data_IF_636799022768
#
_entry.id   IF_636799022768
#
_cell.length_a   1.000
_cell.length_b   1.000
_cell.length_c   1.000
_cell.angle_alpha   90.00
_cell.angle_beta   90.00
_cell.angle_gamma   90.00
#
_symmetry.space_group_name_H-M   'P 1'
#
loop_
_entity.id
_entity.type
_entity.pdbx_description
1 polymer ?
#
# COMPACT_ATOMS: atom_id res chain seq x y z
N UNK A 1 5.86 -17.56 -14.66
CA UNK A 1 5.28 -16.81 -14.65
C UNK A 1 5.64 -16.09 -13.50
N UNK A 2 5.60 -14.55 -14.09
CA UNK A 2 5.91 -13.58 -12.39
C UNK A 2 4.96 -13.63 -11.46
N UNK A 3 5.18 -13.35 -10.69
CA UNK A 3 4.17 -13.29 -9.16
C UNK A 3 3.99 -11.39 -8.98
N UNK A 4 3.58 -10.63 -9.15
CA UNK A 4 3.79 -9.68 -8.24
C UNK A 4 3.06 -9.61 -6.68
N UNK A 5 3.19 -9.44 -5.52
CA UNK A 5 2.56 -9.72 -4.38
C UNK A 5 1.98 -8.76 -3.99
N UNK A 6 2.37 -7.54 -4.57
CA UNK A 6 1.51 -6.33 -4.18
C UNK A 6 0.56 -6.42 -5.02
N UNK A 7 0.12 -6.75 -6.26
CA UNK A 7 -0.85 -6.81 -6.57
C UNK A 7 -1.81 -7.56 -5.83
N UNK A 8 -1.74 -8.79 -5.14
CA UNK A 8 -2.37 -9.39 -5.02
C UNK A 8 -3.03 -8.46 -3.34
N UNK A 9 -1.88 -7.86 -2.64
CA UNK A 9 -2.66 -7.65 -1.97
C UNK A 9 -3.64 -6.06 -1.70
N UNK A 10 -3.37 -5.82 -2.85
CA UNK A 10 -4.01 -4.32 -3.45
C UNK A 10 -5.51 -5.05 -3.65
N UNK A 11 -5.74 -6.21 -4.24
CA UNK A 11 -7.19 -6.40 -4.73
C UNK A 11 -7.50 -6.77 -3.87
N UNK A 12 -7.39 -7.74 -2.69
CA UNK A 12 -7.83 -7.58 -1.69
C UNK A 12 -8.15 -6.77 -0.38
N UNK A 13 -7.79 -5.39 -0.93
CA UNK A 13 -8.53 -4.32 -0.04
C UNK A 13 -9.78 -3.96 -0.69
N UNK A 14 -10.37 -3.58 0.43
CA UNK A 14 -11.46 -2.99 0.21
C UNK A 14 -11.49 -1.45 -0.42
N UNK A 15 -13.16 -0.77 -0.34
CA UNK A 15 -12.69 0.48 -1.20
C UNK A 15 -12.18 1.69 -0.10
N UNK A 16 -12.44 1.58 1.12
CA UNK A 16 -11.94 2.36 2.61
C UNK A 16 -10.28 1.66 2.16
N UNK A 17 -9.98 0.67 2.12
CA UNK A 17 -8.20 0.35 2.26
C UNK A 17 -7.34 0.87 1.63
N UNK A 18 -7.99 0.57 0.85
CA UNK A 18 -7.05 0.95 -1.13
C UNK A 18 -7.16 3.02 -0.80
N UNK A 19 -8.39 3.32 -0.68
CA UNK A 19 -7.67 4.74 -0.03
C UNK A 19 -7.15 5.21 1.27
N UNK A 20 -7.20 4.47 2.11
CA UNK A 20 -6.09 4.64 3.21
C UNK A 20 -4.73 4.29 2.58
N UNK A 21 -4.26 3.38 1.75
CA UNK A 21 -3.17 2.82 1.16
C UNK A 21 -2.18 3.80 0.38
N UNK A 22 -3.38 4.45 -0.76
CA UNK A 22 -2.75 5.58 -0.97
C UNK A 22 -2.21 6.83 -0.28
N UNK A 23 -3.52 7.26 0.27
CA UNK A 23 -2.84 8.17 1.51
C UNK A 23 -1.43 7.83 2.15
N UNK A 24 -1.12 6.67 2.69
CA UNK A 24 0.03 5.98 3.08
C UNK A 24 1.65 6.09 2.24
N UNK A 25 1.00 5.80 1.20
CA UNK A 25 2.46 5.46 0.25
C UNK A 25 2.35 6.91 -0.43
N UNK A 26 1.44 8.01 -0.16
CA UNK A 26 1.63 9.45 -0.77
C UNK A 26 1.98 10.32 0.18
N UNK A 27 2.21 10.24 1.51
CA UNK A 27 3.38 11.28 2.89
C UNK A 27 4.34 11.21 2.47
N UNK A 28 5.17 10.75 2.12
CA UNK A 28 6.67 10.75 2.14
C UNK A 28 7.21 10.55 3.47
N UNK A 29 6.30 9.71 4.50
CA UNK A 29 7.48 9.72 5.51
C UNK A 29 8.02 8.14 5.72
N UNK A 30 7.08 7.44 5.32
CA UNK A 30 7.36 6.10 4.79
C UNK A 30 8.07 5.42 3.94
N UNK A 31 7.94 6.22 2.79
CA UNK A 31 8.66 5.84 1.34
C UNK A 31 9.57 7.26 1.01
N UNK A 32 10.29 7.22 2.52
CA UNK A 32 11.75 8.38 1.76
C UNK A 32 11.45 9.70 0.90
N UNK A 33 10.08 9.94 0.61
CA UNK A 33 9.68 11.06 -0.05
C UNK A 33 9.55 11.01 -1.19
N UNK A 34 9.01 9.27 -1.72
CA UNK A 34 8.65 9.51 -3.07
C UNK A 34 7.00 9.37 -3.17
N UNK A 35 6.75 10.05 -3.82
CA UNK A 35 5.15 10.23 -4.02
C UNK A 35 4.73 8.60 -4.63
N UNK A 36 4.00 7.74 -4.63
CA UNK A 36 3.54 6.59 -5.54
C UNK A 36 2.25 6.54 -6.05
N UNK A 37 1.71 8.15 -5.52
CA UNK A 37 0.08 8.38 -6.59
C UNK A 37 0.16 8.14 -7.79
N UNK A 38 1.01 8.77 -8.82
CA UNK A 38 0.73 8.56 -10.26
C UNK A 38 1.19 7.02 -10.27
N UNK A 39 1.90 6.49 -9.85
CA UNK A 39 2.56 5.36 -10.15
C UNK A 39 1.45 4.28 -10.30
N UNK A 40 0.46 4.61 -8.48
CA UNK A 40 -0.77 3.33 -8.42
C UNK A 40 -2.11 4.11 -9.24
N UNK A 41 -2.15 5.34 -9.53
CA UNK A 41 -3.10 5.78 -10.74
C UNK A 41 -3.21 5.16 -12.17
N UNK A 42 -1.76 5.24 -12.70
CA UNK A 42 -1.28 4.25 -13.58
C UNK A 42 -1.63 2.95 -13.73
N UNK A 43 -1.08 2.00 -12.26
CA UNK A 43 -1.59 0.85 -12.08
C UNK A 43 -3.04 0.21 -12.32
N UNK A 44 -4.00 1.33 -11.68
CA UNK A 44 -5.13 0.87 -11.75
C UNK A 44 -5.98 0.78 -13.13
N UNK A 45 -4.91 1.87 -13.54
CA UNK A 45 -6.05 2.12 -14.77
C UNK A 45 -5.94 0.98 -15.71
N UNK A 46 -4.69 0.11 -15.63
CA UNK A 46 -3.82 -0.48 -16.68
C UNK A 46 -3.87 -1.78 -15.81
N UNK A 47 -4.47 -2.18 -14.82
CA UNK A 47 -4.66 -3.62 -14.36
C UNK A 47 -5.91 -4.25 -15.11
N UNK A 48 -7.21 -3.75 -15.60
CA UNK A 48 -7.83 -4.37 -16.03
C UNK A 48 -7.59 -4.84 -17.62
N UNK A 49 -6.76 -3.77 -18.06
CA UNK A 49 -6.39 -4.47 -19.62
C UNK A 49 -5.51 -5.07 -19.94
N UNK A 50 -4.53 -5.51 -18.43
CA UNK A 50 -3.23 -6.12 -18.85
C UNK A 50 -4.06 -8.12 -18.55
N UNK A 51 -3.40 -8.63 -19.63
CA UNK A 51 -3.93 -10.06 -19.70
C UNK A 51 -2.37 -10.57 -18.31
N UNK A 52 -1.56 -10.36 -17.92
CA UNK A 52 -0.56 -11.00 -16.58
C UNK A 52 0.00 -9.75 -16.15
N UNK A 53 0.76 -10.19 -15.41
CA UNK A 53 1.57 -9.10 -14.99
C UNK A 53 3.26 -8.89 -15.69
N UNK A 54 3.12 -9.91 -16.52
CA UNK A 54 4.08 -8.80 -17.53
C UNK A 54 3.67 -7.79 -18.36
N UNK A 55 2.60 -8.42 -19.02
CA UNK A 55 1.63 -6.85 -19.97
C UNK A 55 1.65 -5.92 -18.97
N UNK A 56 0.88 -6.18 -17.75
CA UNK A 56 0.96 -5.16 -16.94
C UNK A 56 2.23 -4.24 -16.48
N UNK A 57 3.17 -4.66 -16.31
CA UNK A 57 4.66 -4.07 -16.39
C UNK A 57 4.77 -3.32 -17.77
N UNK A 58 4.94 -3.90 -18.54
CA UNK A 58 4.98 -3.39 -20.24
C UNK A 58 3.81 -1.83 -20.03
N UNK A 59 2.45 -2.30 -20.16
CA UNK A 59 1.59 -0.93 -19.74
C UNK A 59 1.92 -0.10 -19.22
N UNK A 60 2.66 -0.09 -17.82
CA UNK A 60 3.03 1.21 -17.07
C UNK A 60 4.45 1.40 -17.44
N UNK A 61 4.67 0.90 -17.58
CA UNK A 61 6.23 1.26 -18.31
C UNK A 61 5.98 2.04 -19.84
N UNK A 62 5.27 1.84 -20.48
CA UNK A 62 4.63 3.17 -21.74
C UNK A 62 4.20 4.08 -21.10
N UNK A 63 3.24 4.05 -19.88
CA UNK A 63 2.60 5.14 -19.58
C UNK A 63 3.14 6.11 -18.97
N UNK A 64 4.52 5.53 -18.05
CA UNK A 64 4.98 6.65 -17.32
C UNK A 64 6.44 6.64 -17.98
N UNK A 65 6.91 6.14 -19.18
CA UNK A 65 8.05 6.26 -19.87
C UNK A 65 9.33 6.14 -18.79
N UNK A 66 8.96 4.90 -17.92
CA UNK A 66 10.08 4.04 -17.01
C UNK A 66 10.15 2.86 -17.77
N UNK A 67 11.72 1.97 -17.41
CA UNK A 67 11.78 0.99 -18.14
C UNK A 67 11.03 -0.56 -17.37
N UNK A 68 11.16 -1.42 -17.80
CA UNK A 68 10.73 -2.32 -17.29
C UNK A 68 11.11 -2.39 -15.52
N UNK A 69 12.48 -2.50 -15.94
CA UNK A 69 13.09 -2.49 -14.18
C UNK A 69 12.67 -2.06 -13.51
N UNK A 70 12.36 -0.34 -13.80
CA UNK A 70 11.77 0.77 -12.67
C UNK A 70 10.60 0.40 -12.25
N UNK A 71 9.45 -0.01 -13.18
CA UNK A 71 8.41 -0.83 -12.89
C UNK A 71 8.50 -1.47 -11.89
N UNK A 72 8.98 -2.80 -12.05
CA UNK A 72 9.58 -3.44 -11.24
C UNK A 72 9.71 -3.73 -9.78
N UNK A 73 10.41 -2.56 -9.32
CA UNK A 73 11.59 -1.88 -8.55
C UNK A 73 10.14 -1.33 -8.02
N UNK A 74 9.32 -0.53 -8.53
CA UNK A 74 8.38 0.58 -7.79
C UNK A 74 7.25 -0.64 -7.29
N UNK A 75 7.08 -1.91 -7.74
CA UNK A 75 6.19 -3.02 -7.03
C UNK A 75 7.16 -3.63 -5.84
N UNK A 76 8.33 -3.95 -5.83
CA UNK A 76 9.04 -4.09 -4.70
C UNK A 76 8.70 -3.36 -3.36
N UNK A 77 9.23 -1.89 -4.04
CA UNK A 77 8.99 -0.70 -2.86
C UNK A 77 7.48 -0.85 -2.86
N UNK A 78 6.66 -1.29 -3.55
CA UNK A 78 4.90 -1.24 -2.49
C UNK A 78 4.97 -2.27 -2.08
N UNK A 79 5.54 -3.44 -2.21
CA UNK A 79 4.94 -4.66 -1.32
C UNK A 79 5.73 -4.20 -0.16
N UNK A 80 7.01 -3.71 -0.01
CA UNK A 80 7.76 -3.20 1.26
C UNK A 80 6.56 -2.59 2.42
N UNK A 81 6.08 -1.36 1.59
CA UNK A 81 5.46 -0.32 2.00
C UNK A 81 3.98 -1.46 2.52
N UNK A 82 3.25 -2.16 1.78
CA UNK A 82 2.41 -2.94 1.90
C UNK A 82 2.51 -3.77 3.29
N UNK A 83 3.39 -4.06 3.35
CA UNK A 83 3.81 -4.98 4.67
C UNK A 83 4.03 -4.03 5.89
N UNK A 84 4.29 -2.71 5.54
CA UNK A 84 4.27 -1.40 6.82
C UNK A 84 3.04 -1.25 7.12
N UNK A 85 2.49 -1.07 5.83
CA UNK A 85 0.62 -0.39 5.98
C UNK A 85 -0.11 -1.98 6.88
N UNK A 86 -0.12 -2.53 7.06
CA UNK A 86 -0.73 -3.94 7.55
C UNK A 86 -0.07 -3.78 8.94
N UNK A 87 0.98 -4.24 9.03
CA UNK A 87 1.91 -3.39 10.61
C UNK A 87 1.18 -2.40 11.33
N UNK A 88 0.77 -1.63 10.65
CA UNK A 88 0.54 -0.42 10.89
C UNK A 88 -0.83 -0.43 11.75
N UNK A 89 -1.58 -0.75 10.75
CA UNK A 89 -2.80 -1.27 11.20
C UNK A 89 -3.28 -2.04 12.51
N UNK A 90 -2.50 -2.98 12.60
CA UNK A 90 -2.51 -4.40 13.49
C UNK A 90 -1.95 -3.79 14.65
N UNK A 91 -0.96 -2.86 14.65
CA UNK A 91 -0.87 -1.97 15.64
C UNK A 91 -1.66 -1.18 16.46
N UNK A 92 -2.48 -0.25 15.76
CA UNK A 92 -3.45 0.75 15.64
C UNK A 92 -4.38 0.31 16.40
N UNK A 93 -5.09 -1.00 15.76
CA UNK A 93 -6.17 -2.31 16.04
C UNK A 93 -5.91 -3.16 17.73
N UNK A 94 -4.41 -2.56 18.01
CA UNK A 94 -4.55 -3.36 19.47
C UNK A 94 -4.16 -2.52 20.17
N UNK A 95 -3.84 -1.35 19.64
CA UNK A 95 -3.66 0.19 20.90
C UNK A 95 -5.02 0.19 20.75
N UNK A 96 -6.35 0.68 20.16
CA UNK A 96 -7.69 0.75 20.58
C UNK A 96 -8.10 -0.61 21.43
N UNK A 97 -8.25 -1.85 21.15
CA UNK A 97 -8.41 -2.86 21.57
C UNK A 97 -8.16 -3.07 23.39
N UNK A 98 -6.83 -1.89 23.62
CA UNK A 98 -5.93 -1.73 24.94
C UNK A 98 -6.69 -1.14 25.59
N UNK A 99 -6.77 0.10 24.79
CA UNK A 99 -7.48 1.29 25.19
C UNK A 99 -8.86 0.79 26.05
N UNK A 100 -9.80 -0.07 25.02
CA UNK A 100 -10.99 -0.15 25.57
C UNK A 100 -11.10 -0.75 26.73
N UNK A 101 -10.05 -1.75 27.69
CA UNK A 101 -9.75 -2.16 28.33
C UNK A 101 -9.88 -1.98 29.44
N UNK A 102 -8.84 -1.03 29.22
CA UNK A 102 -7.99 -0.07 30.11
C UNK A 102 -9.03 1.34 30.45
N UNK A 103 -9.64 1.63 29.68
CA UNK A 103 -11.01 2.58 30.06
C UNK A 103 -11.82 2.00 31.08
N UNK A 104 -12.55 0.69 30.96
CA UNK A 104 -13.11 0.11 32.14
C UNK A 104 -12.48 -0.02 33.58
N UNK A 105 -11.13 0.13 33.38
CA UNK A 105 -10.80 0.02 34.81
C UNK A 105 -10.31 1.79 35.45
N UNK A 106 -10.21 2.90 34.40
CA UNK A 106 -10.06 4.00 34.63
C UNK A 106 -8.41 4.40 34.61
N UNK A 107 -8.06 3.81 34.02
CA UNK A 107 -6.46 3.74 34.23
C UNK A 107 -6.34 4.40 32.70
N UNK A 108 -7.04 6.16 32.64
CA UNK A 108 -6.79 6.53 31.47
C UNK A 108 -5.58 7.67 31.53
N UNK A 109 -4.67 7.18 32.45
CA UNK A 109 -3.86 8.73 33.05
C UNK A 109 -2.78 8.29 31.97
N UNK A 110 -2.80 6.97 31.03
CA UNK A 110 -1.77 6.98 30.12
C UNK A 110 -2.13 8.06 29.27
N UNK A 111 -2.68 8.62 28.96
CA UNK A 111 -3.40 9.44 27.76
C UNK A 111 -2.22 10.39 28.56
N UNK A 112 -1.15 10.77 28.80
CA UNK A 112 0.25 11.42 28.65
C UNK A 112 0.75 11.82 27.53
#
# INVERSE_FOLDING_TARGET
MIKIKFIQFFLNLNDLEKKDFRKFVSSGYFNRGRDFSAFLLVFEKNREKASNARDLIKLISEDLSYTRRSVWNRFHELTSLADQFIAIKEINRNELLFSNLVSSYHINKFEY
#
